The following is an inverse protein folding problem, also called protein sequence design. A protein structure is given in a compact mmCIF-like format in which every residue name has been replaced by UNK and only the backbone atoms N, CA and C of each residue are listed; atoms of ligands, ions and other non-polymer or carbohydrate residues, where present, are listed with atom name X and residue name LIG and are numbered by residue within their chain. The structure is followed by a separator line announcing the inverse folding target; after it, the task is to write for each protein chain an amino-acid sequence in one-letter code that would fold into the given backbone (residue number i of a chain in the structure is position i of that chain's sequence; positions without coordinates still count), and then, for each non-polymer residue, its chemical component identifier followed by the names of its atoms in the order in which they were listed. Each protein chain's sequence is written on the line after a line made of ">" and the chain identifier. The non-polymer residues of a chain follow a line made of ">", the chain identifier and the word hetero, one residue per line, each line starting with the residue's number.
data_IF_061314684819
#
_entry.id   IF_061314684819
#
_cell.length_a   1.000
_cell.length_b   1.000
_cell.length_c   1.000
_cell.angle_alpha   90.00
_cell.angle_beta   90.00
_cell.angle_gamma   90.00
#
_symmetry.space_group_name_H-M   'P 1'
#
loop_
_entity.id
_entity.type
_entity.pdbx_description
1 polymer ?
#
# COMPACT_ATOMS: atom_id res chain seq x y z
N UNK A 1 -18.83 7.43 -3.82
CA UNK A 1 -17.40 7.49 -3.74
C UNK A 1 -17.28 7.53 -2.60
N UNK A 2 -16.31 6.42 -2.01
CA UNK A 2 -16.04 6.51 -0.56
C UNK A 2 -15.04 7.38 -0.07
N UNK A 3 -14.15 7.88 -0.56
CA UNK A 3 -12.91 8.59 -0.65
C UNK A 3 -13.21 10.39 -0.56
N UNK A 4 -14.40 11.00 -0.82
CA UNK A 4 -14.53 12.28 -1.17
C UNK A 4 -14.95 13.27 0.18
N UNK A 5 -14.06 13.56 0.87
CA UNK A 5 -14.33 14.31 2.76
C UNK A 5 -14.66 12.94 3.87
N UNK A 6 -13.44 11.85 3.44
CA UNK A 6 -13.90 11.05 4.79
C UNK A 6 -13.04 11.45 6.19
N UNK A 7 -13.47 12.06 6.87
CA UNK A 7 -12.75 12.49 8.43
C UNK A 7 -12.56 11.02 9.26
N UNK A 8 -12.31 10.23 8.92
CA UNK A 8 -11.89 9.06 9.08
C UNK A 8 -10.99 8.66 9.05
N UNK A 9 -10.68 9.02 7.95
CA UNK A 9 -9.61 8.81 7.10
C UNK A 9 -8.17 9.70 7.57
N UNK A 10 -7.20 8.93 8.57
CA UNK A 10 -5.98 10.24 8.47
C UNK A 10 -4.58 9.86 8.34
N UNK A 11 -4.11 11.01 7.22
CA UNK A 11 -3.04 10.30 6.63
C UNK A 11 -1.60 10.76 7.02
N UNK A 12 -0.45 10.28 7.14
CA UNK A 12 0.22 10.54 7.86
C UNK A 12 1.83 10.29 6.77
N UNK A 13 2.17 11.54 6.34
CA UNK A 13 3.13 11.44 5.62
C UNK A 13 4.59 10.70 5.93
N UNK A 14 5.46 9.75 5.17
CA UNK A 14 7.22 9.53 5.28
C UNK A 14 8.22 9.56 4.27
N UNK A 15 8.88 10.38 4.57
CA UNK A 15 9.66 10.74 3.44
C UNK A 15 11.35 10.41 4.11
N UNK A 16 11.93 9.76 3.10
CA UNK A 16 13.37 9.71 3.50
C UNK A 16 13.71 10.14 2.30
N UNK A 17 14.91 11.52 2.54
CA UNK A 17 15.68 12.25 1.73
C UNK A 17 16.67 11.36 1.71
N UNK A 18 17.08 11.41 -0.10
CA UNK A 18 18.76 10.91 -0.12
C UNK A 18 18.84 11.66 -0.63
N UNK A 19 20.38 12.01 -1.37
CA UNK A 19 21.46 12.74 -2.12
C UNK A 19 20.98 12.54 -3.85
N UNK A 20 20.99 13.29 -4.47
CA UNK A 20 21.06 13.38 -5.67
C UNK A 20 22.09 13.66 -6.69
N UNK A 21 22.10 13.73 -7.82
CA UNK A 21 23.06 14.69 -8.82
C UNK A 21 23.24 15.98 -8.75
N UNK A 22 21.85 16.40 -8.70
CA UNK A 22 21.34 17.97 -7.92
C UNK A 22 20.72 17.78 -7.33
N UNK A 23 21.00 18.59 -5.87
CA UNK A 23 19.98 18.46 -4.74
C UNK A 23 20.00 17.44 -4.15
N UNK A 24 18.73 17.22 -3.26
CA UNK A 24 18.19 16.16 -2.41
C UNK A 24 16.78 16.23 -2.68
N UNK A 25 16.38 14.84 -2.80
CA UNK A 25 15.23 14.16 -3.94
C UNK A 25 14.55 12.69 -2.45
N UNK A 26 13.31 12.67 -2.80
CA UNK A 26 13.01 11.89 -1.72
C UNK A 26 13.13 10.29 -2.32
N UNK A 27 13.91 9.39 -1.73
CA UNK A 27 14.47 8.31 -2.25
C UNK A 27 12.94 6.93 -1.80
N UNK A 28 12.43 7.03 -0.71
CA UNK A 28 11.33 6.63 -0.47
C UNK A 28 10.30 7.67 0.21
N UNK A 29 9.19 6.96 -0.63
CA UNK A 29 8.17 8.31 -0.53
C UNK A 29 6.58 6.96 0.77
N UNK A 30 6.63 7.66 1.52
CA UNK A 30 5.14 6.45 2.20
C UNK A 30 3.88 7.97 2.66
N UNK A 31 2.91 6.88 2.92
CA UNK A 31 1.79 7.28 3.08
C UNK A 31 1.12 6.41 4.15
N UNK A 32 0.91 6.84 5.58
CA UNK A 32 0.00 5.78 6.35
C UNK A 32 -1.16 6.05 6.54
N UNK A 33 -2.31 5.45 6.10
CA UNK A 33 -3.38 5.98 6.21
C UNK A 33 -4.18 5.30 7.59
N UNK A 34 -4.36 6.13 8.30
CA UNK A 34 -5.15 5.14 9.81
C UNK A 34 -6.64 5.99 9.50
N UNK A 35 -7.60 4.66 10.29
CA UNK A 35 -8.89 4.82 10.15
C UNK A 35 -9.59 5.08 11.93
N UNK A 36 -9.81 6.08 12.20
CA UNK A 36 -10.10 6.93 13.47
C UNK A 36 -11.08 5.94 14.27
N UNK A 37 -11.86 5.05 13.47
CA UNK A 37 -13.08 3.71 14.10
C UNK A 37 -12.29 2.49 14.11
N UNK A 38 -10.74 2.49 13.75
CA UNK A 38 -10.71 0.87 13.72
C UNK A 38 -10.21 0.41 14.95
N UNK A 39 -9.66 -0.88 15.35
CA UNK A 39 -9.32 -1.42 16.30
C UNK A 39 -8.08 -1.15 16.56
N UNK A 40 -7.45 -0.98 17.48
CA UNK A 40 -6.02 -0.48 18.38
C UNK A 40 -5.29 -1.83 17.37
N UNK A 41 -5.52 -2.97 17.26
CA UNK A 41 -4.22 -3.46 16.52
C UNK A 41 -4.57 -3.54 15.22
N UNK A 42 -5.49 -2.33 14.59
CA UNK A 42 -5.04 -2.22 13.20
C UNK A 42 -4.11 -1.33 13.32
N UNK A 43 -3.42 -1.27 12.50
CA UNK A 43 -2.06 -0.18 12.16
C UNK A 43 -2.50 0.76 11.28
N UNK A 44 -3.19 0.12 10.45
CA UNK A 44 -3.61 0.89 8.50
C UNK A 44 -2.85 0.51 7.40
N UNK A 45 -3.33 1.58 6.91
CA UNK A 45 -2.75 1.08 4.95
C UNK A 45 -1.72 2.44 4.86
N UNK A 46 -0.52 1.55 4.15
CA UNK A 46 0.42 2.21 3.96
C UNK A 46 0.75 1.95 2.60
N UNK A 47 0.40 3.34 1.93
CA UNK A 47 0.63 3.30 0.54
C UNK A 47 2.35 3.70 0.46
N UNK A 48 3.14 3.14 -0.78
CA UNK A 48 4.70 2.79 -0.62
C UNK A 48 4.90 3.21 -1.69
N UNK A 49 5.77 4.04 -2.28
CA UNK A 49 6.33 3.95 -3.67
C UNK A 49 8.08 3.50 -3.33
N UNK A 50 8.70 2.19 -4.20
CA UNK A 50 9.54 1.56 -4.04
C UNK A 50 10.18 1.65 -5.98
N UNK A 51 11.59 1.95 -5.54
CA UNK A 51 12.12 2.22 -6.82
C UNK A 51 12.64 0.53 -7.63
N UNK A 52 11.86 0.15 -8.22
CA UNK A 52 11.97 -1.02 -9.00
C UNK A 52 13.00 -1.04 -10.11
N UNK A 53 14.36 -2.01 -10.10
CA UNK A 53 15.44 -1.98 -11.28
C UNK A 53 15.18 -3.02 -12.21
N UNK A 54 14.70 -2.67 -13.61
CA UNK A 54 14.62 -4.06 -14.41
C UNK A 54 15.38 -3.34 -15.91
N UNK A 55 15.92 -4.49 -16.07
CA UNK A 55 17.19 -3.75 -17.02
C UNK A 55 18.15 -3.04 -16.81
N UNK A 56 18.48 -2.60 -16.27
CA UNK A 56 19.16 -1.49 -15.32
C UNK A 56 18.51 -0.21 -15.87
N UNK A 57 17.46 0.17 -15.83
CA UNK A 57 16.38 0.80 -16.02
C UNK A 57 15.29 0.85 -14.42
N UNK A 58 15.37 1.84 -13.77
CA UNK A 58 15.00 2.38 -12.64
C UNK A 58 13.33 2.95 -12.87
N UNK A 59 12.04 2.24 -12.22
CA UNK A 59 11.02 2.71 -12.27
C UNK A 59 10.21 2.59 -10.88
N UNK A 60 9.42 3.90 -10.64
CA UNK A 60 8.88 4.15 -9.59
C UNK A 60 7.84 3.23 -9.10
N UNK A 61 7.45 2.25 -8.13
CA UNK A 61 6.67 1.14 -8.13
C UNK A 61 5.65 1.28 -6.95
N UNK A 62 4.01 2.30 -7.16
CA UNK A 62 3.56 1.93 -6.11
C UNK A 62 2.52 0.72 -6.13
N UNK A 63 2.76 0.94 -4.35
CA UNK A 63 1.73 -0.30 -3.82
C UNK A 63 0.77 -0.03 -2.54
N UNK A 64 0.03 -0.54 -1.82
CA UNK A 64 -0.48 -0.54 -0.61
C UNK A 64 -0.36 -1.92 0.53
N UNK A 65 -0.37 -1.47 1.60
CA UNK A 65 -0.22 -2.45 2.52
C UNK A 65 -0.91 -2.39 3.29
N UNK A 66 -1.65 -3.56 3.96
CA UNK A 66 -2.46 -3.74 4.93
C UNK A 66 -1.80 -3.95 6.18
N UNK A 67 -1.87 -3.47 7.95
CA UNK A 67 -0.57 -3.80 8.12
C UNK A 67 -1.43 -4.01 9.73
N UNK A 68 -1.62 -4.46 10.20
CA UNK A 68 -2.54 -5.43 11.80
C UNK A 68 -1.67 -5.99 12.26
N UNK A 69 -1.55 -6.12 13.98
CA UNK A 69 -0.75 -6.86 14.82
C UNK A 69 -1.27 -8.15 14.79
N UNK A 70 -0.30 -9.07 15.11
CA UNK A 70 -1.05 -10.61 15.21
C UNK A 70 -2.23 -10.55 15.68
N UNK A 71 -2.89 -10.17 17.12
CA UNK A 71 -4.03 -10.05 17.87
C UNK A 71 -5.04 -9.67 16.84
N UNK A 72 -4.93 -9.37 16.33
CA UNK A 72 -5.86 -8.68 15.20
C UNK A 72 -6.63 -9.96 14.33
N UNK A 73 -5.99 -10.59 14.06
CA UNK A 73 -6.01 -11.99 13.45
C UNK A 73 -6.54 -11.88 11.85
N UNK A 74 -5.96 -10.58 10.84
CA UNK A 74 -6.01 -10.14 9.39
C UNK A 74 -6.35 -11.11 8.44
N UNK A 75 -5.32 -12.62 8.33
CA UNK A 75 -5.69 -12.83 7.24
C UNK A 75 -7.48 -13.48 7.46
N UNK A 76 -7.49 -14.19 8.64
CA UNK A 76 -8.60 -14.67 8.81
C UNK A 76 -9.63 -14.24 8.47
N UNK A 77 -10.13 -12.15 9.28
CA UNK A 77 -11.02 -11.60 9.12
C UNK A 77 -11.02 -10.91 7.28
N UNK A 78 -9.80 -11.24 6.39
CA UNK A 78 -9.70 -11.27 5.13
C UNK A 78 -10.03 -11.89 4.04
N UNK A 79 -10.54 -12.61 5.04
CA UNK A 79 -10.71 -14.31 4.04
C UNK A 79 -10.20 -13.98 2.58
N UNK A 80 -10.81 -14.77 1.43
CA UNK A 80 -10.07 -14.69 0.25
C UNK A 80 -11.15 -13.35 -0.80
N UNK A 81 -9.94 -12.65 -1.35
CA UNK A 81 -10.56 -11.56 -1.94
C UNK A 81 -9.53 -12.12 -3.28
N UNK A 82 -10.36 -11.58 -4.68
CA UNK A 82 -9.94 -11.27 -5.67
C UNK A 82 -9.97 -9.92 -6.17
N UNK A 83 -9.04 -9.10 -6.90
CA UNK A 83 -9.30 -7.82 -7.44
C UNK A 83 -8.66 -7.64 -8.98
N UNK A 84 -9.63 -7.63 -9.85
CA UNK A 84 -9.24 -7.82 -11.17
C UNK A 84 -7.78 -6.46 -11.43
N UNK A 85 -6.40 -7.35 -11.86
CA UNK A 85 -5.27 -6.63 -12.01
C UNK A 85 -4.23 -6.26 -10.97
N UNK A 86 -5.18 -7.11 -9.99
CA UNK A 86 -3.96 -6.93 -8.64
C UNK A 86 -3.43 -7.97 -8.28
N UNK A 87 -2.86 -8.26 -7.37
CA UNK A 87 -2.02 -9.18 -6.66
C UNK A 87 -2.35 -8.72 -5.32
N UNK A 88 -2.42 -9.76 -4.33
CA UNK A 88 -2.83 -9.67 -3.29
C UNK A 88 -1.76 -10.80 -2.12
N UNK A 89 -0.71 -10.17 -1.78
CA UNK A 89 -0.16 -11.01 -0.87
C UNK A 89 0.21 -11.13 0.71
N UNK A 90 -0.67 -12.21 1.13
CA UNK A 90 -0.12 -12.82 3.24
C UNK A 90 1.43 -12.39 3.14
N UNK A 91 1.66 -11.73 4.18
CA UNK A 91 3.13 -12.40 4.80
C UNK A 91 2.80 -11.87 6.27
N UNK A 92 3.71 -12.46 7.07
CA UNK A 92 4.11 -12.39 8.48
C UNK A 92 4.97 -11.64 9.01
N UNK A 93 5.60 -10.53 9.42
CA UNK A 93 6.36 -9.74 9.53
C UNK A 93 6.91 -9.08 10.84
N UNK A 94 7.57 -9.19 11.49
CA UNK A 94 8.01 -9.28 13.15
C UNK A 94 6.66 -9.50 13.87
N UNK A 95 6.38 -8.47 14.16
CA UNK A 95 5.41 -8.65 15.22
C UNK A 95 4.14 -8.22 14.75
N UNK A 96 3.75 -7.79 13.18
CA UNK A 96 2.38 -7.36 12.57
C UNK A 96 2.25 -9.14 10.91
N UNK A 97 0.93 -8.96 11.35
CA UNK A 97 0.44 -9.64 9.58
C UNK A 97 0.20 -8.32 8.54
N UNK A 98 0.80 -8.52 7.69
CA UNK A 98 0.40 -7.67 6.16
C UNK A 98 0.18 -7.94 5.25
N UNK A 99 -0.94 -7.91 4.20
CA UNK A 99 -1.28 -7.87 3.24
C UNK A 99 -0.67 -6.74 2.25
N UNK A 100 -0.18 -6.92 1.18
CA UNK A 100 0.37 -6.17 -0.09
C UNK A 100 -0.25 -6.68 -1.19
N UNK A 101 -0.63 -5.98 -1.14
CA UNK A 101 -1.89 -5.40 -2.45
C UNK A 101 -1.22 -4.41 -3.50
N UNK A 102 -1.03 -5.16 -4.75
CA UNK A 102 -0.08 -4.28 -6.04
C UNK A 102 -0.65 -4.75 -7.30
N UNK A 103 -0.31 -4.07 -8.33
CA UNK A 103 -0.90 -4.59 -9.88
C UNK A 103 -0.05 -5.84 -10.54
N UNK A 104 -0.58 -6.79 -10.94
CA UNK A 104 -0.19 -7.96 -11.40
C UNK A 104 0.82 -7.62 -12.27
N UNK A 105 2.25 -8.19 -12.36
CA UNK A 105 2.94 -8.14 -13.60
C UNK A 105 3.15 -9.36 -14.95
N UNK A 106 3.45 -8.67 -15.61
CA UNK A 106 3.19 -9.95 -16.45
C UNK A 106 5.11 -9.73 -17.08
N UNK A 107 4.93 -10.85 -18.70
CA UNK A 107 6.75 -10.59 -18.74
C UNK A 107 7.31 -9.42 -19.62
N UNK A 108 6.05 -8.98 -20.06
CA UNK A 108 6.16 -6.93 -20.93
C UNK A 108 5.85 -6.03 -19.93
N UNK A 109 4.77 -6.16 -19.04
CA UNK A 109 4.13 -4.98 -18.46
C UNK A 109 4.13 -5.12 -16.72
N UNK A 110 3.82 -4.19 -16.15
CA UNK A 110 3.38 -4.17 -14.90
C UNK A 110 4.94 -3.51 -13.93
N UNK A 111 5.90 -3.42 -14.63
CA UNK A 111 7.25 -3.41 -13.69
C UNK A 111 6.81 -1.55 -13.14
N UNK A 112 6.14 -0.65 -13.53
CA UNK A 112 5.93 0.97 -13.35
C UNK A 112 4.66 1.17 -12.92
N UNK A 113 3.72 2.06 -12.48
CA UNK A 113 2.94 2.09 -11.83
C UNK A 113 2.39 3.25 -12.72
N UNK A 114 1.44 3.34 -13.24
CA UNK A 114 0.98 4.76 -14.00
C UNK A 114 0.18 5.12 -13.00
N UNK A 115 -0.06 6.88 -12.95
CA UNK A 115 -1.14 6.94 -12.24
C UNK A 115 -2.85 6.69 -12.20
N UNK A 116 -3.45 5.86 -13.07
CA UNK A 116 -4.75 6.18 -12.92
C UNK A 116 -4.13 4.24 -12.41
N UNK A 117 -3.29 3.33 -12.22
CA UNK A 117 -3.24 2.17 -11.24
C UNK A 117 -2.67 2.71 -10.35
N UNK A 118 -2.18 3.57 -10.01
CA UNK A 118 -1.82 4.63 -8.23
C UNK A 118 -3.30 4.47 -7.52
N UNK A 119 -4.53 5.26 -8.37
CA UNK A 119 -5.56 5.43 -7.66
C UNK A 119 -6.42 4.30 -7.72
N UNK A 120 -5.89 3.52 -8.09
CA UNK A 120 -6.92 2.01 -8.75
C UNK A 120 -6.67 1.10 -7.45
N UNK A 121 -4.98 0.93 -7.12
CA UNK A 121 -4.55 0.70 -6.14
C UNK A 121 -4.88 0.80 -4.91
N UNK A 122 -4.93 2.19 -4.47
CA UNK A 122 -5.06 3.12 -3.07
C UNK A 122 -6.54 2.94 -3.04
N UNK A 123 -7.44 3.22 -4.21
CA UNK A 123 -9.23 3.16 -3.71
C UNK A 123 -9.28 1.44 -3.52
N UNK A 124 -8.91 0.76 -3.95
CA UNK A 124 -8.94 -0.92 -3.98
C UNK A 124 -8.67 -0.99 -1.82
N UNK A 125 -7.55 -0.65 -1.94
CA UNK A 125 -6.64 -0.91 -0.53
C UNK A 125 -7.62 -0.20 0.39
N UNK A 126 -8.06 1.09 0.14
CA UNK A 126 -8.85 1.64 1.14
C UNK A 126 -10.13 1.08 1.63
N UNK A 127 -10.82 -0.02 0.41
CA UNK A 127 -12.09 -0.12 0.75
C UNK A 127 -11.49 -1.83 1.21
N UNK A 128 -10.90 -2.73 1.02
CA UNK A 128 -10.29 -3.83 1.72
C UNK A 128 -9.93 -3.59 3.42
N UNK A 129 -9.11 -2.28 3.36
CA UNK A 129 -8.80 -2.34 4.59
C UNK A 129 -9.68 -1.51 5.27
N UNK A 130 -11.30 -0.90 5.17
CA UNK A 130 -12.31 -0.53 5.86
C UNK A 130 -12.92 -1.69 6.13
N UNK A 131 -13.21 -2.75 4.94
CA UNK A 131 -13.92 -4.30 4.83
C UNK A 131 -13.43 -5.29 6.35
N UNK A 132 -12.55 -5.04 6.94
CA UNK A 132 -12.19 -5.04 8.23
C UNK A 132 -12.60 -5.27 9.36
N UNK A 133 -13.49 -4.06 9.60
CA UNK A 133 -14.04 -3.38 10.96
C UNK A 133 -15.11 -2.70 10.56
#
# INVERSE_FOLDING_TARGET
>A
TVIKKDPSLQPTPYLRIGKAKKGSLPNDARILIKFKDAPSEFIGLQGQISINAVKAKKFPYFYVVIIAKHEFNLFEKFGKHSVKKLVIERKKTGEVDVIVIRQKTTKTSGYHTDKSVQDYILVNGLKLAKGLF
#
